data_IF_001665278182
#
_entry.id   IF_001665278182
#
_cell.length_a   1.000
_cell.length_b   1.000
_cell.length_c   1.000
_cell.angle_alpha   90.00
_cell.angle_beta   90.00
_cell.angle_gamma   90.00
#
_symmetry.space_group_name_H-M   'P 1'
#
loop_
_entity.id
_entity.type
_entity.pdbx_description
1 polymer ?
#
# COMPACT_ATOMS: atom_id res chain seq x y z
N UNK A 1 9.58 2.70 1.33
CA UNK A 1 8.69 3.11 -0.18
C UNK A 1 7.00 3.64 0.63
N UNK A 2 6.21 4.59 0.93
CA UNK A 2 5.13 5.32 1.25
C UNK A 2 3.78 5.40 0.28
N UNK A 3 3.15 4.80 -0.25
CA UNK A 3 2.24 4.73 -0.95
C UNK A 3 0.68 4.82 -0.07
N UNK A 4 0.10 6.19 -0.52
CA UNK A 4 -1.25 6.50 -0.16
C UNK A 4 -2.20 5.58 -1.04
N UNK A 5 -3.46 5.39 -0.45
CA UNK A 5 -4.22 4.30 -0.32
C UNK A 5 -5.12 5.05 -0.97
N UNK A 6 -6.21 4.67 -1.79
CA UNK A 6 -8.02 4.96 -1.69
C UNK A 6 -7.80 5.98 -2.76
N UNK A 7 -9.49 5.95 -3.54
CA UNK A 7 -9.50 7.12 -4.47
C UNK A 7 -10.55 8.12 -3.56
N UNK A 8 -10.39 7.83 -2.33
CA UNK A 8 -11.01 9.00 -1.50
C UNK A 8 -9.93 9.64 -0.36
N UNK A 9 -9.70 10.95 0.12
CA UNK A 9 -8.34 10.83 1.11
C UNK A 9 -9.08 12.10 1.94
N UNK A 10 -10.22 12.28 2.16
CA UNK A 10 -10.70 13.41 3.43
C UNK A 10 -11.27 12.29 4.55
N UNK A 11 -11.29 12.76 5.61
CA UNK A 11 -12.55 12.24 6.66
C UNK A 11 -13.80 12.69 6.04
N UNK A 12 -14.99 12.12 7.09
CA UNK A 12 -16.16 12.94 7.53
C UNK A 12 -16.00 13.78 7.80
N UNK A 13 -15.29 14.28 8.80
CA UNK A 13 -15.01 15.50 9.65
C UNK A 13 -14.72 16.85 8.70
N UNK A 14 -14.08 16.33 7.00
CA UNK A 14 -13.24 17.31 6.16
C UNK A 14 -13.99 18.76 6.28
N UNK A 15 -13.50 19.58 5.99
CA UNK A 15 -14.05 21.27 5.87
C UNK A 15 -13.91 21.55 3.76
N UNK A 16 -15.33 21.65 3.73
CA UNK A 16 -15.41 22.18 2.14
C UNK A 16 -13.78 22.38 1.44
N UNK A 17 -12.73 23.25 1.60
CA UNK A 17 -11.76 23.62 0.96
C UNK A 17 -10.50 22.33 1.34
N UNK A 18 -11.05 21.34 2.35
CA UNK A 18 -9.80 20.56 2.58
C UNK A 18 -10.52 19.25 2.07
N UNK A 19 -11.67 18.69 1.56
CA UNK A 19 -12.24 17.91 0.83
C UNK A 19 -11.71 18.31 -0.82
N UNK A 20 -12.08 19.66 -1.42
CA UNK A 20 -11.65 20.03 -2.49
C UNK A 20 -9.90 19.74 -2.74
N UNK A 21 -9.18 20.14 -1.90
CA UNK A 21 -7.91 20.20 -1.94
C UNK A 21 -7.52 18.63 -2.31
N UNK A 22 -8.03 17.71 -1.22
CA UNK A 22 -7.50 16.04 -1.82
C UNK A 22 -8.20 16.10 -2.83
N UNK A 23 -9.56 15.80 -3.46
CA UNK A 23 -10.42 15.23 -4.03
C UNK A 23 -9.21 16.40 -5.38
N UNK A 24 -8.93 17.50 -5.68
CA UNK A 24 -7.86 17.57 -6.29
C UNK A 24 -6.66 16.93 -6.87
N UNK A 25 -5.92 16.51 -5.83
CA UNK A 25 -4.95 15.79 -5.66
C UNK A 25 -5.22 14.61 -5.87
N UNK A 26 -6.19 13.82 -5.53
CA UNK A 26 -6.82 12.27 -6.10
C UNK A 26 -7.23 12.52 -7.85
N UNK A 27 -7.48 13.02 -8.47
CA UNK A 27 -7.66 13.34 -9.66
C UNK A 27 -6.54 13.90 -10.72
N UNK A 28 -5.95 14.68 -9.76
CA UNK A 28 -4.39 14.66 -10.43
C UNK A 28 -3.49 13.36 -10.41
N UNK A 29 -3.61 12.55 -9.94
CA UNK A 29 -2.31 11.43 -9.59
C UNK A 29 -3.54 10.21 -10.17
N UNK A 30 -2.58 9.01 -9.66
CA UNK A 30 -3.03 7.64 -10.46
C UNK A 30 -3.92 7.39 -8.90
N UNK A 31 -4.04 7.92 -8.32
CA UNK A 31 -5.04 7.84 -6.96
C UNK A 31 -6.31 7.83 -7.19
N UNK A 32 -7.07 8.36 -8.19
CA UNK A 32 -8.22 8.24 -9.15
C UNK A 32 -8.85 7.04 -9.76
N UNK A 33 -7.48 6.56 -10.81
CA UNK A 33 -7.34 5.70 -11.86
C UNK A 33 -7.35 4.00 -10.79
N UNK A 34 -5.92 4.10 -10.21
CA UNK A 34 -6.07 2.74 -9.81
C UNK A 34 -5.84 2.50 -8.06
N UNK A 35 -6.34 3.84 -7.73
CA UNK A 35 -6.28 3.81 -6.18
C UNK A 35 -5.49 3.54 -5.49
N UNK A 36 -4.12 4.12 -5.88
CA UNK A 36 -3.20 4.29 -5.02
C UNK A 36 -2.10 5.25 -5.85
N UNK A 37 -1.38 6.32 -5.03
CA UNK A 37 -0.25 7.04 -5.58
C UNK A 37 1.31 6.75 -4.43
N UNK A 38 2.29 7.65 -5.47
CA UNK A 38 3.52 7.18 -4.84
C UNK A 38 3.66 8.66 -4.16
N UNK A 39 4.00 8.55 -2.65
CA UNK A 39 3.93 9.46 -1.89
C UNK A 39 5.52 10.04 -1.46
N UNK A 40 6.32 8.87 -1.21
CA UNK A 40 7.43 8.93 -0.86
C UNK A 40 8.49 7.76 -1.11
N UNK A 41 9.71 7.62 -1.72
CA UNK A 41 10.76 6.36 -2.19
C UNK A 41 12.19 6.99 -1.80
N UNK A 42 12.38 6.09 -1.04
CA UNK A 42 14.14 5.86 -0.81
C UNK A 42 14.23 4.65 -1.24
N UNK A 43 15.57 4.90 -2.27
CA UNK A 43 16.02 3.43 -2.62
C UNK A 43 17.73 3.66 -2.80
N UNK A 44 17.92 2.92 -1.66
CA UNK A 44 19.80 2.62 -2.35
C UNK A 44 20.31 2.46 -3.31
N UNK A 45 21.53 2.49 -3.89
CA UNK A 45 22.19 2.12 -5.29
C UNK A 45 23.29 1.89 -4.35
N UNK A 46 23.73 0.88 -4.11
CA UNK A 46 24.99 0.37 -3.83
C UNK A 46 25.89 0.77 -4.55
N UNK A 47 26.09 0.97 -6.00
CA UNK A 47 27.14 1.48 -7.03
C UNK A 47 27.53 2.36 -6.76
N UNK A 48 27.06 3.46 -6.64
CA UNK A 48 27.04 4.89 -5.78
C UNK A 48 27.37 5.43 -4.35
N UNK A 49 26.87 4.45 -3.76
CA UNK A 49 26.55 4.39 -2.18
C UNK A 49 25.49 5.70 -1.85
N UNK A 50 24.34 5.80 -2.83
CA UNK A 50 24.08 6.65 -2.62
C UNK A 50 22.29 6.85 -2.84
N UNK A 51 21.44 7.18 -2.62
CA UNK A 51 19.52 7.25 -2.34
C UNK A 51 18.89 7.45 -3.81
N UNK A 52 18.26 6.75 -5.00
CA UNK A 52 17.17 7.33 -4.82
C UNK A 52 16.07 8.19 -5.03
N UNK A 53 15.58 8.81 -4.94
CA UNK A 53 14.39 9.92 -3.95
C UNK A 53 13.18 10.39 -5.06
N UNK A 54 12.24 9.61 -4.51
CA UNK A 54 10.75 10.14 -5.70
C UNK A 54 10.03 11.18 -4.21
N UNK A 55 9.81 12.16 -4.30
CA UNK A 55 9.04 12.59 -3.63
C UNK A 55 7.25 12.99 -3.66
N UNK A 56 6.77 13.48 -2.69
CA UNK A 56 5.49 13.82 -3.11
C UNK A 56 4.72 14.67 -4.17
N UNK A 57 5.96 15.69 -4.84
CA UNK A 57 5.61 16.59 -6.23
C UNK A 57 5.65 15.47 -7.26
N UNK A 58 6.50 14.89 -7.45
CA UNK A 58 7.16 13.80 -8.85
C UNK A 58 6.09 12.94 -8.27
N UNK A 59 5.64 11.98 -7.50
CA UNK A 59 4.35 11.17 -7.23
C UNK A 59 2.99 11.47 -7.53
N UNK A 60 2.87 12.62 -7.77
CA UNK A 60 1.37 13.50 -7.99
C UNK A 60 1.31 13.62 -9.63
N UNK A 61 2.94 13.94 -10.08
CA UNK A 61 2.69 13.83 -11.38
C UNK A 61 2.56 12.47 -12.35
N UNK A 62 2.94 11.18 -11.72
CA UNK A 62 3.61 9.85 -12.39
C UNK A 62 1.86 9.67 -13.03
N UNK A 63 1.92 9.62 -14.27
CA UNK A 63 0.76 8.47 -15.00
C UNK A 63 0.99 7.08 -14.20
N UNK A 64 -0.26 6.42 -14.80
CA UNK A 64 0.02 4.70 -14.32
C UNK A 64 1.01 4.00 -14.68
N UNK A 65 2.17 4.12 -15.92
CA UNK A 65 3.17 3.30 -16.68
C UNK A 65 4.35 3.50 -15.60
N UNK A 66 4.34 5.01 -15.72
CA UNK A 66 5.81 5.88 -14.69
C UNK A 66 5.82 4.95 -13.93
N UNK A 67 3.92 5.37 -12.69
CA UNK A 67 3.86 4.48 -11.40
C UNK A 67 4.34 2.85 -11.45
N UNK A 68 3.97 2.55 -12.36
CA UNK A 68 4.25 0.84 -12.32
C UNK A 68 5.78 0.43 -12.67
N UNK A 69 6.49 1.59 -13.24
CA UNK A 69 8.28 1.38 -13.76
C UNK A 69 8.87 1.92 -12.50
N UNK A 70 8.38 2.70 -11.59
CA UNK A 70 8.90 2.83 -10.28
C UNK A 70 8.87 1.62 -9.15
N UNK A 71 7.38 0.87 -9.31
CA UNK A 71 7.33 0.21 -8.71
C UNK A 71 8.30 -1.47 -8.95
N UNK A 72 8.25 -1.61 -10.50
CA UNK A 72 9.19 -2.50 -10.74
C UNK A 72 10.30 -2.17 -10.28
N UNK A 73 11.18 -0.76 -10.12
CA UNK A 73 12.52 -0.91 -10.16
C UNK A 73 12.95 -1.36 -8.61
N UNK A 74 11.71 -0.73 -7.71
CA UNK A 74 11.86 -1.23 -6.16
C UNK A 74 11.90 -2.53 -6.05
N UNK A 75 10.89 -3.16 -6.14
CA UNK A 75 10.54 -4.85 -6.80
C UNK A 75 12.16 -5.93 -6.73
N UNK A 76 12.48 -5.05 -8.02
CA UNK A 76 13.88 -5.84 -8.66
C UNK A 76 14.84 -5.61 -7.70
N UNK A 77 15.34 -4.42 -7.06
CA UNK A 77 15.95 -3.92 -5.76
C UNK A 77 15.93 -4.83 -4.48
N UNK A 78 14.56 -5.14 -4.31
CA UNK A 78 13.94 -5.70 -3.35
C UNK A 78 14.37 -7.36 -3.34
N UNK A 79 14.36 -8.18 -4.51
CA UNK A 79 14.71 -9.01 -5.12
C UNK A 79 13.30 -10.14 -4.80
N UNK A 80 13.34 -11.34 -5.24
CA UNK A 80 12.31 -12.14 -5.64
C UNK A 80 12.14 -12.77 -3.96
N UNK A 81 13.13 -12.96 -3.51
CA UNK A 81 12.45 -13.75 -2.13
C UNK A 81 11.83 -12.78 -1.17
N UNK A 82 12.33 -11.47 -1.17
CA UNK A 82 11.48 -10.34 -0.88
C UNK A 82 9.90 -9.97 -1.55
N UNK A 83 10.19 -10.00 -2.82
CA UNK A 83 9.18 -9.78 -3.26
C UNK A 83 7.66 -10.76 -3.35
N UNK A 84 8.54 -12.12 -3.24
CA UNK A 84 6.92 -13.36 -2.67
C UNK A 84 7.28 -13.04 -1.75
N UNK A 85 7.44 -12.30 -0.67
CA UNK A 85 7.36 -12.21 0.80
C UNK A 85 6.50 -11.42 0.99
N UNK A 86 6.65 -10.28 0.65
CA UNK A 86 5.51 -8.88 0.53
C UNK A 86 4.31 -9.11 -0.45
N UNK A 87 4.29 -10.31 -1.65
CA UNK A 87 3.10 -10.38 -2.44
C UNK A 87 2.06 -11.39 -1.14
N UNK A 88 2.28 -12.20 -0.38
CA UNK A 88 1.77 -12.91 0.79
C UNK A 88 1.43 -12.05 1.88
N UNK A 89 2.25 -11.14 2.13
CA UNK A 89 1.68 -10.02 3.09
C UNK A 89 0.35 -9.07 2.66
N UNK A 90 0.78 -8.70 1.37
CA UNK A 90 -0.30 -7.50 0.36
C UNK A 90 -1.61 -9.16 0.15
N UNK A 91 -1.40 -9.65 -0.21
CA UNK A 91 -3.04 -10.67 -0.43
C UNK A 91 -3.72 -11.07 0.46
N UNK A 92 -2.79 -11.38 1.63
CA UNK A 92 -3.01 -11.39 3.28
C UNK A 92 -4.04 -10.28 3.62
N UNK A 93 -3.72 -9.57 3.42
CA UNK A 93 -4.40 -7.96 4.44
C UNK A 93 -5.58 -7.61 3.12
N UNK A 94 -5.65 -7.63 2.09
CA UNK A 94 -6.48 -8.02 1.08
C UNK A 94 -7.44 -8.80 1.59
N UNK A 95 -7.21 -9.71 1.73
CA UNK A 95 -8.84 -10.70 2.38
C UNK A 95 -9.12 -10.57 3.56
N UNK A 96 -7.98 -10.34 4.30
CA UNK A 96 -8.87 -9.26 5.77
C UNK A 96 -9.56 -8.11 5.35
N UNK A 97 -9.15 -7.22 4.46
CA UNK A 97 -10.09 -6.03 4.41
C UNK A 97 -11.49 -6.83 3.07
N UNK A 98 -11.72 -7.81 2.69
CA UNK A 98 -12.66 -7.81 2.02
C UNK A 98 -13.71 -8.68 2.85
N UNK A 99 -15.28 -8.94 2.68
CA UNK A 99 -15.88 -9.23 3.64
C UNK A 99 -15.87 -10.73 2.91
N UNK A 100 -15.77 -11.78 3.55
CA UNK A 100 -16.17 -13.03 3.03
C UNK A 100 -18.03 -13.80 3.06
N UNK A 101 -18.39 -13.62 1.35
CA UNK A 101 -19.91 -13.90 1.55
C UNK A 101 -20.08 -15.03 2.31
N UNK A 102 -21.36 -14.40 2.78
CA UNK A 102 -21.89 -15.47 4.45
C UNK A 102 -22.58 -16.66 3.77
N UNK A 103 -21.69 -17.49 3.43
CA UNK A 103 -22.44 -18.88 3.45
C UNK A 103 -22.47 -19.87 4.60
N UNK A 104 -21.92 -19.47 5.62
CA UNK A 104 -21.63 -19.83 6.56
C UNK A 104 -21.81 -19.10 8.07
N UNK A 105 -22.65 -18.10 8.61
CA UNK A 105 -22.06 -17.70 9.73
C UNK A 105 -23.20 -17.92 11.00
N UNK A 106 -22.15 -18.09 11.73
CA UNK A 106 -22.35 -18.04 13.12
C UNK A 106 -22.71 -16.73 13.81
N UNK A 107 -23.04 -16.30 15.13
CA UNK A 107 -23.04 -15.05 15.62
C UNK A 107 -21.64 -14.79 16.04
N UNK A 108 -20.84 -15.98 16.20
CA UNK A 108 -19.27 -15.27 16.82
C UNK A 108 -18.38 -15.04 15.70
N UNK A 109 -18.94 -15.34 14.20
CA UNK A 109 -17.87 -15.15 13.65
C UNK A 109 -17.92 -13.70 12.78
N UNK A 110 -19.01 -12.27 13.37
CA UNK A 110 -18.91 -11.47 12.50
C UNK A 110 -18.23 -10.22 13.23
N UNK A 111 -16.66 -10.71 14.08
CA UNK A 111 -15.76 -9.81 15.18
C UNK A 111 -14.62 -9.95 14.23
N UNK A 112 -14.40 -9.96 12.73
CA UNK A 112 -12.81 -10.40 11.97
C UNK A 112 -12.97 -9.63 10.99
N UNK A 113 -14.08 -8.75 10.54
CA UNK A 113 -14.18 -8.37 9.03
C UNK A 113 -13.94 -6.85 9.33
N UNK A 114 -13.04 -6.33 8.54
CA UNK A 114 -12.66 -4.87 8.45
C UNK A 114 -14.36 -4.30 7.82
N UNK A 115 -15.41 -4.61 7.63
CA UNK A 115 -16.86 -4.28 7.24
C UNK A 115 -17.15 -3.06 8.36
N UNK A 116 -17.35 -1.98 7.42
CA UNK A 116 -17.79 -0.58 8.14
C UNK A 116 -16.17 0.61 7.86
N UNK A 117 -15.24 -0.11 7.95
CA UNK A 117 -13.63 0.47 8.21
C UNK A 117 -14.11 1.47 6.64
N UNK A 118 -13.18 2.85 7.28
CA UNK A 118 -12.24 3.29 6.18
C UNK A 118 -11.50 3.79 6.56
N UNK A 119 -10.24 3.78 5.52
CA UNK A 119 -9.17 4.23 6.11
C UNK A 119 -8.36 5.40 5.17
N UNK A 120 -9.33 6.46 5.47
CA UNK A 120 -9.26 7.79 4.79
C UNK A 120 -7.89 8.47 4.88
N UNK A 121 -7.01 8.86 3.78
CA UNK A 121 -5.78 9.42 3.48
C UNK A 121 -4.66 8.73 4.78
N UNK A 122 -5.09 7.20 4.50
CA UNK A 122 -4.05 6.47 5.36
C UNK A 122 -3.19 5.41 4.24
N UNK A 123 -1.66 5.42 4.36
CA UNK A 123 -0.59 4.98 4.30
C UNK A 123 -0.35 3.40 3.87
N UNK A 124 0.06 2.76 3.06
CA UNK A 124 1.04 1.45 3.36
C UNK A 124 2.44 1.68 3.01
N UNK A 125 3.01 1.58 3.74
CA UNK A 125 4.70 1.69 4.18
C UNK A 125 5.34 0.13 4.07
N UNK A 126 6.59 -0.12 2.83
CA UNK A 126 7.07 -0.35 2.31
C UNK A 126 8.28 -0.46 2.92
N UNK A 127 9.24 -1.24 3.19
CA UNK A 127 10.71 -1.40 3.45
C UNK A 127 11.56 -2.85 3.85
N UNK A 128 12.44 -2.22 3.22
CA UNK A 128 14.03 -3.76 3.11
C UNK A 128 15.32 -3.11 3.44
N UNK A 129 15.85 -3.91 4.22
CA UNK A 129 17.48 -3.39 3.69
C UNK A 129 18.06 -3.86 2.74
N UNK A 130 18.39 -2.75 2.13
CA UNK A 130 18.83 -2.55 0.90
C UNK A 130 20.31 -2.95 0.46
N UNK A 131 21.35 -3.30 1.47
CA UNK A 131 22.87 -3.75 1.52
C UNK A 131 22.45 -5.30 0.83
N UNK A 132 22.82 -5.41 -0.43
CA UNK A 132 23.12 -7.25 -0.85
C UNK A 132 24.27 -8.01 0.51
N UNK A 133 23.85 -8.65 1.29
CA UNK A 133 24.75 -9.28 2.15
C UNK A 133 25.72 -10.20 1.10
N UNK A 134 27.46 -9.67 1.27
CA UNK A 134 28.00 -10.53 0.68
C UNK A 134 29.14 -10.40 1.68
N UNK A 135 28.39 -10.90 2.84
CA UNK A 135 29.12 -11.31 4.38
C UNK A 135 28.51 -13.33 4.57
N UNK A 136 29.16 -13.90 3.53
CA UNK A 136 29.28 -15.75 3.90
C UNK A 136 29.72 -16.07 5.28
N UNK A 137 29.74 -14.97 5.79
CA UNK A 137 30.56 -15.44 7.12
C UNK A 137 29.62 -15.36 8.50
N UNK A 138 28.76 -14.65 8.73
CA UNK A 138 27.66 -14.75 9.40
C UNK A 138 26.44 -15.48 9.16
N UNK A 139 26.08 -16.75 10.29
CA UNK A 139 25.01 -17.21 10.86
C UNK A 139 23.62 -16.49 10.71
N UNK A 140 22.91 -15.64 10.26
CA UNK A 140 22.29 -15.00 9.60
C UNK A 140 21.55 -14.83 9.02
N UNK A 141 20.89 -15.95 8.70
CA UNK A 141 20.29 -16.24 7.32
C UNK A 141 18.75 -15.34 7.33
N UNK A 142 18.35 -14.83 8.68
CA UNK A 142 16.84 -14.30 8.75
C UNK A 142 16.41 -13.15 7.95
N UNK A 143 18.17 -12.23 8.62
CA UNK A 143 17.97 -10.59 7.96
C UNK A 143 18.06 -10.48 6.39
N UNK A 144 18.54 -11.29 5.65
CA UNK A 144 18.68 -10.69 4.32
C UNK A 144 16.87 -11.25 3.34
N UNK A 145 15.90 -11.89 4.27
CA UNK A 145 14.73 -11.92 3.59
C UNK A 145 13.85 -11.05 4.02
N UNK A 146 14.14 -10.25 5.28
CA UNK A 146 12.97 -9.28 5.62
C UNK A 146 12.59 -8.63 4.91
N UNK A 147 11.51 -8.47 4.72
CA UNK A 147 10.97 -7.30 4.07
C UNK A 147 9.30 -6.86 4.96
N UNK A 148 9.42 -5.34 5.13
CA UNK A 148 7.69 -5.19 6.07
C UNK A 148 6.70 -4.42 5.07
N UNK A 149 5.83 -4.63 5.53
CA UNK A 149 4.13 -3.87 5.19
C UNK A 149 3.97 -3.36 5.81
N UNK A 150 3.29 -2.37 6.52
CA UNK A 150 2.64 -1.49 7.51
C UNK A 150 1.59 -0.53 6.87
N UNK A 151 0.14 -0.86 7.45
CA UNK A 151 -0.37 0.39 7.44
C UNK A 151 -0.03 1.43 8.47
N UNK A 152 -0.15 2.86 7.96
CA UNK A 152 -0.12 3.62 8.90
C UNK A 152 -0.85 5.21 8.78
N UNK A 153 -0.56 6.03 9.36
CA UNK A 153 -1.41 7.45 9.44
C UNK A 153 -3.34 7.06 9.30
N UNK A 154 -4.01 6.77 10.49
CA UNK A 154 -4.82 6.39 10.73
C UNK A 154 -5.52 7.56 11.33
N UNK A 155 -5.34 8.74 11.07
CA UNK A 155 -5.77 9.67 11.65
C UNK A 155 -7.35 10.09 11.13
N UNK A 156 -7.90 10.06 9.98
CA UNK A 156 -9.43 9.90 9.54
C UNK A 156 -9.66 8.79 9.35
N UNK A 157 -9.63 7.83 9.96
CA UNK A 157 -9.59 6.53 9.42
C UNK A 157 -11.16 6.28 10.68
N UNK A 158 -12.13 5.48 10.06
CA UNK A 158 -13.74 5.34 10.55
C UNK A 158 -13.77 4.41 10.84
N UNK A 159 -14.24 3.94 12.13
CA UNK A 159 -15.41 2.47 11.72
C UNK A 159 -16.71 2.63 12.66
N UNK A 160 -17.51 1.50 12.18
CA UNK A 160 -18.91 1.72 12.31
C UNK A 160 -19.07 1.50 14.35
N UNK A 161 -19.97 2.41 15.25
CA UNK A 161 -19.31 2.57 16.52
C UNK A 161 -18.52 3.20 17.42
N UNK A 162 -17.67 3.40 16.58
CA UNK A 162 -15.97 4.39 16.76
C UNK A 162 -16.61 6.01 17.00
N UNK A 163 -16.93 6.72 18.11
CA UNK A 163 -17.00 7.88 18.42
C UNK A 163 -18.16 8.41 17.60
N UNK A 164 -18.29 10.03 16.96
CA UNK A 164 -19.13 10.41 16.04
C UNK A 164 -18.98 9.93 14.80
N UNK A 165 -18.30 8.81 14.03
CA UNK A 165 -18.04 8.69 13.35
C UNK A 165 -19.19 8.34 12.10
N UNK A 166 -19.12 8.95 11.04
CA UNK A 166 -20.07 8.51 9.59
C UNK A 166 -20.69 6.89 9.65
N UNK A 167 -21.72 6.08 9.72
CA UNK A 167 -21.80 4.34 9.74
C UNK A 167 -21.74 4.63 8.17
N UNK A 168 -20.54 3.86 7.56
CA UNK A 168 -20.38 2.99 6.24
C UNK A 168 -20.98 1.74 6.68
N UNK A 169 -21.18 1.49 5.14
CA UNK A 169 -21.75 -0.28 4.48
C UNK A 169 -20.58 -0.80 3.70
N UNK A 170 -19.69 -2.38 4.22
CA UNK A 170 -19.68 -2.88 3.53
C UNK A 170 -17.99 -2.43 2.99
N UNK A 171 -16.98 -2.76 2.58
CA UNK A 171 -15.76 -2.52 2.15
C UNK A 171 -14.96 -1.52 1.66
N UNK A 172 -13.86 -0.87 2.06
CA UNK A 172 -13.62 0.29 1.54
C UNK A 172 -12.96 -0.10 0.15
N UNK A 173 -13.52 0.11 -0.68
CA UNK A 173 -13.59 0.10 -2.14
C UNK A 173 -12.30 0.40 -2.54
N UNK A 174 -12.32 1.83 -2.34
CA UNK A 174 -11.01 2.58 -2.83
C UNK A 174 -9.61 1.91 -2.28
N UNK A 175 -9.78 1.82 -0.70
CA UNK A 175 -8.63 0.96 -1.16
C UNK A 175 -8.47 -0.21 -1.34
N UNK A 176 -9.61 -1.62 -1.40
CA UNK A 176 -9.19 -2.86 -2.12
C UNK A 176 -8.88 -2.14 -3.59
N UNK A 177 -9.25 -1.31 -4.27
CA UNK A 177 -8.39 -0.93 -5.63
C UNK A 177 -7.12 -1.04 -5.19
N UNK A 178 -6.33 0.36 -4.59
CA UNK A 178 -5.15 0.34 -4.50
C UNK A 178 -4.49 -1.37 -4.02
N UNK A 179 -4.92 -2.02 -3.40
CA UNK A 179 -3.97 -3.33 -3.10
C UNK A 179 -4.62 -4.08 -4.42
N UNK A 180 -4.90 -4.37 -5.14
CA UNK A 180 -5.38 -4.83 -6.09
C UNK A 180 -4.12 -4.35 -7.03
N UNK A 181 -4.28 -3.19 -7.69
CA UNK A 181 -2.95 -2.73 -8.39
C UNK A 181 -1.66 -2.74 -7.92
N UNK A 182 -1.45 -2.75 -6.92
CA UNK A 182 -0.22 -3.21 -6.23
C UNK A 182 0.12 -4.19 -5.98
N UNK A 183 -0.90 -5.65 -6.05
CA UNK A 183 -0.76 -7.24 -5.87
C UNK A 183 -0.54 -7.16 -7.52
N UNK A 184 -0.69 -6.75 -8.62
CA UNK A 184 -0.69 -6.99 -10.43
C UNK A 184 0.19 -6.10 -10.39
N UNK A 185 1.31 -5.34 -9.99
CA UNK A 185 1.80 -5.09 -10.42
C UNK A 185 3.11 -5.34 -9.51
N UNK A 186 3.29 -5.98 -8.63
CA UNK A 186 4.41 -6.97 -7.93
C UNK A 186 4.21 -8.02 -8.48
N UNK A 187 3.04 -8.51 -8.94
CA UNK A 187 2.91 -9.79 -9.48
C UNK A 187 3.90 -10.22 -11.03
N UNK A 188 2.97 -9.00 -12.06
CA UNK A 188 3.44 -9.07 -12.89
C UNK A 188 5.19 -8.98 -12.43
N UNK A 189 5.82 -7.62 -12.13
CA UNK A 189 7.09 -7.70 -11.82
C UNK A 189 8.07 -9.33 -11.82
N UNK A 190 7.16 -10.11 -10.71
CA UNK A 190 8.32 -11.49 -10.22
C UNK A 190 8.11 -11.97 -11.37
N UNK A 191 6.81 -12.57 -12.66
CA UNK A 191 6.96 -13.18 -13.61
C UNK A 191 7.69 -12.02 -14.82
N UNK A 192 8.12 -11.35 -14.40
CA UNK A 192 8.71 -10.79 -15.77
C UNK A 192 10.04 -10.73 -15.77
N UNK A 193 10.52 -10.64 -14.22
CA UNK A 193 12.03 -9.82 -14.42
C UNK A 193 12.73 -10.81 -12.91
N UNK A 194 12.04 -11.66 -12.22
CA UNK A 194 12.21 -12.33 -11.28
C UNK A 194 12.41 -13.30 -10.83
N UNK A 195 11.72 -14.66 -12.46
CA UNK A 195 11.74 -15.80 -12.25
C UNK A 195 13.22 -16.54 -12.31
#
# INVERSE_FOLDING_TARGET
MDLKMGTRQYGDDASDQKRQAQTNKCRASTSATIGIRLVGMQLYREESGSYFYVNKYLGRQMNCDMFRETLAEYFMKAGKVRSKALLKKLVTLRKAMKPRIAFKRSALQRLSEAEGYRFFSSSLLVAFDGKTGNDASSSTSASSSSIDLRMIDFAHSTCSGFLDDERHNGPDEGYLLGLDSLISSLTDTINRFLT
#
